data_IF_699574095562
#
_entry.id   IF_699574095562
#
_cell.length_a   1.000
_cell.length_b   1.000
_cell.length_c   1.000
_cell.angle_alpha   90.00
_cell.angle_beta   90.00
_cell.angle_gamma   90.00
#
_symmetry.space_group_name_H-M   'P 1'
#
loop_
_entity.id
_entity.type
_entity.pdbx_description
1 polymer ?
#
# COMPACT_ATOMS: atom_id res chain seq x y z
N UNK A 1 -12.39 10.27 -0.40
CA UNK A 1 -11.20 10.27 0.53
C UNK A 1 -11.81 9.78 1.47
N UNK A 2 -11.62 8.00 2.05
CA UNK A 2 -12.24 7.80 3.16
C UNK A 2 -11.68 6.93 4.13
N UNK A 3 -10.44 7.63 4.11
CA UNK A 3 -9.26 7.74 5.07
C UNK A 3 -9.53 7.96 6.72
N UNK A 4 -9.58 7.76 7.50
CA UNK A 4 -9.74 8.10 8.69
C UNK A 4 -8.46 9.11 9.15
N UNK A 5 -7.65 9.30 8.75
CA UNK A 5 -6.47 10.15 9.28
C UNK A 5 -6.20 11.30 8.35
N UNK A 6 -7.11 11.39 7.07
CA UNK A 6 -7.56 12.25 6.47
C UNK A 6 -7.29 13.75 7.30
N UNK A 7 -5.94 15.38 6.31
CA UNK A 7 -6.61 15.83 7.68
C UNK A 7 -6.03 15.98 9.05
N UNK A 8 -5.40 14.55 9.47
CA UNK A 8 -4.93 14.85 10.83
C UNK A 8 -3.52 14.18 11.04
N UNK A 9 -2.43 15.05 9.93
CA UNK A 9 -1.26 14.18 9.68
C UNK A 9 -0.18 14.49 10.30
N UNK A 10 -0.29 15.62 10.79
CA UNK A 10 1.07 16.78 12.16
C UNK A 10 2.21 16.29 11.28
N UNK A 11 2.98 16.06 10.26
CA UNK A 11 4.43 14.99 10.12
C UNK A 11 4.38 13.57 10.93
N UNK A 12 3.54 13.33 10.14
CA UNK A 12 2.87 11.45 10.39
C UNK A 12 2.05 11.39 11.01
N UNK A 13 1.25 12.07 12.11
CA UNK A 13 0.69 11.67 12.91
C UNK A 13 0.39 10.97 13.97
N UNK A 14 1.27 10.29 14.48
CA UNK A 14 1.54 9.06 14.98
C UNK A 14 1.47 7.31 14.34
N UNK A 15 1.60 6.67 15.16
CA UNK A 15 1.56 5.85 14.96
C UNK A 15 -0.47 5.15 14.50
N UNK A 16 -0.65 3.94 14.00
CA UNK A 16 -1.96 3.63 13.58
C UNK A 16 -2.47 2.23 14.26
N UNK A 17 -3.27 1.87 14.46
CA UNK A 17 -3.28 0.68 14.87
C UNK A 17 -3.49 -0.47 14.17
N UNK A 18 -2.53 -0.39 13.06
CA UNK A 18 -2.02 -1.76 12.22
C UNK A 18 -0.75 -1.43 12.12
N UNK A 19 -0.05 -0.45 13.33
CA UNK A 19 1.11 -0.23 13.40
C UNK A 19 2.04 0.45 12.11
N UNK A 20 1.29 0.97 11.38
CA UNK A 20 1.89 2.45 10.57
C UNK A 20 1.63 3.26 10.91
N UNK A 21 2.97 4.63 10.92
CA UNK A 21 2.98 5.80 10.65
C UNK A 21 1.85 6.44 9.95
N UNK A 22 0.73 7.62 10.20
CA UNK A 22 -0.69 7.56 9.60
C UNK A 22 -0.30 8.67 8.99
N UNK A 23 -1.28 8.72 7.81
CA UNK A 23 -0.64 9.44 6.49
C UNK A 23 0.43 9.25 5.52
N UNK A 24 1.16 8.22 5.79
CA UNK A 24 2.31 7.59 5.00
C UNK A 24 1.02 6.11 3.76
N UNK A 25 1.80 5.92 2.78
CA UNK A 25 1.33 5.11 2.14
C UNK A 25 0.99 4.10 2.30
N UNK A 26 1.69 3.25 3.42
CA UNK A 26 1.68 2.14 4.14
C UNK A 26 0.80 1.96 5.02
N UNK A 27 0.07 2.95 5.88
CA UNK A 27 -0.78 3.23 6.51
C UNK A 27 -2.17 2.98 5.62
N UNK A 28 -1.95 4.12 4.49
CA UNK A 28 -3.27 3.77 3.66
C UNK A 28 -3.54 2.72 2.79
N UNK A 29 -2.74 1.76 2.51
CA UNK A 29 -2.95 0.37 1.85
C UNK A 29 -2.82 -0.27 2.98
N UNK A 30 -2.56 -0.47 4.50
CA UNK A 30 -3.06 -1.73 5.42
C UNK A 30 -4.60 -0.91 5.95
N UNK A 31 -5.42 0.12 6.08
CA UNK A 31 -6.17 0.60 6.20
C UNK A 31 -7.25 -0.31 5.26
N UNK A 32 -6.60 -0.24 3.91
CA UNK A 32 -7.51 -0.50 2.38
C UNK A 32 -7.85 -2.05 2.84
N UNK A 33 -6.09 -3.02 3.28
CA UNK A 33 -6.16 -4.44 3.27
C UNK A 33 -7.46 -4.65 4.81
N UNK A 34 -7.32 -3.65 5.44
CA UNK A 34 -8.24 -3.81 6.48
C UNK A 34 -9.95 -3.87 6.08
N UNK A 35 -10.45 -2.78 5.90
CA UNK A 35 -11.74 -2.94 4.84
C UNK A 35 -12.00 -4.02 4.33
N UNK A 36 -10.77 -4.39 3.27
CA UNK A 36 -11.22 -5.67 2.59
C UNK A 36 -11.63 -7.40 3.33
N UNK A 37 -10.99 -7.10 4.83
CA UNK A 37 -11.29 -8.34 5.90
C UNK A 37 -9.75 -9.05 6.05
N UNK A 38 -8.57 -8.47 5.39
CA UNK A 38 -7.89 -8.94 6.03
C UNK A 38 -7.07 -9.68 7.20
N UNK A 39 -7.31 -8.24 7.72
CA UNK A 39 -7.09 -7.84 9.60
C UNK A 39 -5.19 -7.58 9.21
N UNK A 40 -5.14 -7.01 8.56
CA UNK A 40 -3.56 -6.82 8.41
C UNK A 40 -2.56 -5.74 9.06
N UNK A 41 -1.66 -6.01 9.37
CA UNK A 41 -0.79 -5.21 10.60
C UNK A 41 0.75 -5.13 10.39
N UNK A 42 1.51 -4.15 10.70
CA UNK A 42 2.84 -4.28 10.28
C UNK A 42 3.49 -5.87 10.91
N UNK A 43 2.96 -6.63 11.67
CA UNK A 43 3.73 -7.86 11.83
C UNK A 43 2.85 -9.26 11.12
N UNK A 44 2.23 -8.71 10.13
CA UNK A 44 0.58 -9.38 9.14
C UNK A 44 1.91 -10.70 9.24
N UNK A 45 1.40 -12.38 9.69
CA UNK A 45 1.96 -13.61 9.20
C UNK A 45 2.65 -13.53 9.88
N UNK A 46 3.52 -13.23 11.40
CA UNK A 46 5.08 -13.05 11.93
C UNK A 46 5.35 -12.07 11.09
N UNK A 47 5.28 -11.59 10.07
CA UNK A 47 6.73 -10.82 9.29
C UNK A 47 6.64 -9.60 10.15
N UNK A 48 7.76 -8.84 10.04
CA UNK A 48 7.58 -7.47 9.40
C UNK A 48 8.00 -6.38 8.48
N UNK A 49 6.44 -5.57 8.31
CA UNK A 49 6.53 -5.50 6.75
C UNK A 49 7.40 -4.01 6.63
N UNK A 50 7.42 -3.57 7.27
CA UNK A 50 7.97 -1.83 7.52
C UNK A 50 8.07 -0.56 6.73
N UNK A 51 8.77 -0.60 6.15
CA UNK A 51 8.55 0.38 4.63
C UNK A 51 7.92 -0.07 3.32
N UNK A 52 7.58 0.50 2.39
CA UNK A 52 6.88 0.24 1.58
C UNK A 52 8.16 -0.47 0.30
N UNK A 53 9.22 -0.26 0.36
CA UNK A 53 10.14 -1.17 -0.37
C UNK A 53 10.88 -2.64 0.31
N UNK A 54 10.13 -2.63 1.34
CA UNK A 54 10.29 -4.15 2.61
C UNK A 54 9.23 -5.09 1.94
N UNK A 55 8.15 -4.44 1.45
CA UNK A 55 6.79 -4.83 1.88
C UNK A 55 6.65 -6.78 0.36
N UNK A 56 7.43 -6.48 -0.57
CA UNK A 56 7.59 -7.35 -1.76
C UNK A 56 8.80 -8.73 -0.85
N UNK A 57 9.49 -8.16 -0.21
CA UNK A 57 10.26 -9.51 0.65
C UNK A 57 9.92 -10.02 2.25
N UNK A 58 9.03 -8.87 2.76
CA UNK A 58 7.80 -9.48 3.83
C UNK A 58 6.99 -10.73 3.13
N UNK A 59 6.37 -10.42 2.32
CA UNK A 59 5.27 -10.82 1.50
C UNK A 59 5.41 -12.42 1.43
N UNK A 60 6.56 -12.32 0.55
CA UNK A 60 7.10 -13.90 0.34
C UNK A 60 7.79 -14.54 1.08
N UNK A 61 7.81 -13.64 2.50
CA UNK A 61 8.33 -14.68 3.75
C UNK A 61 7.00 -15.09 4.77
N UNK A 62 6.11 -14.03 4.41
CA UNK A 62 4.53 -14.50 4.75
C UNK A 62 3.90 -15.64 3.89
N UNK A 63 4.26 -16.10 3.20
CA UNK A 63 3.83 -16.99 1.96
C UNK A 63 2.90 -16.07 1.10
N UNK A 64 2.96 -14.85 1.17
CA UNK A 64 1.93 -14.17 0.38
C UNK A 64 2.63 -13.80 -1.64
N UNK A 65 1.80 -14.47 -2.09
CA UNK A 65 2.01 -14.06 -3.54
C UNK A 65 2.47 -12.68 -4.02
N UNK A 66 3.49 -12.21 -4.84
CA UNK A 66 4.18 -11.49 -5.31
C UNK A 66 4.36 -11.78 -6.88
N UNK A 67 3.86 -11.44 -7.93
CA UNK A 67 3.79 -11.34 -9.38
C UNK A 67 3.66 -10.12 -9.80
N UNK A 68 3.83 -10.07 -11.33
CA UNK A 68 3.63 -8.98 -11.69
C UNK A 68 2.16 -8.80 -13.34
N UNK A 69 0.91 -9.30 -12.24
CA UNK A 69 -0.52 -9.47 -12.51
C UNK A 69 -1.23 -8.59 -11.74
N UNK A 70 -1.63 -7.28 -11.94
CA UNK A 70 -2.13 -6.42 -11.49
C UNK A 70 -3.68 -7.31 -11.05
N UNK A 71 -4.47 -6.88 -9.34
CA UNK A 71 -5.78 -7.40 -9.48
C UNK A 71 -6.17 -5.97 -8.46
N UNK A 72 -7.54 -6.31 -9.21
CA UNK A 72 -8.40 -5.21 -8.07
C UNK A 72 -8.18 -5.67 -6.28
N UNK A 73 -7.90 -4.42 -5.67
CA UNK A 73 -7.93 -5.35 -4.91
C UNK A 73 -6.18 -5.74 -3.89
N UNK A 74 -5.33 -5.90 -4.88
CA UNK A 74 -3.88 -6.07 -4.74
C UNK A 74 -2.87 -4.86 -4.30
N UNK A 75 -1.85 -4.93 -3.96
CA UNK A 75 -0.91 -3.71 -3.53
C UNK A 75 -0.03 -3.88 -4.44
N UNK A 76 0.39 -2.35 -5.46
CA UNK A 76 1.20 -2.40 -6.27
C UNK A 76 2.23 -1.93 -5.59
N UNK A 77 3.27 -2.48 -5.66
CA UNK A 77 4.09 -1.57 -4.74
C UNK A 77 5.45 -1.65 -5.68
N UNK A 78 6.35 -0.87 -5.62
CA UNK A 78 7.82 -0.45 -5.73
C UNK A 78 8.67 -0.36 -4.99
N UNK A 79 10.20 -0.43 -5.48
CA UNK A 79 11.17 0.11 -4.02
C UNK A 79 11.62 0.86 -4.67
N UNK A 80 11.11 1.79 -5.39
CA UNK A 80 11.88 3.25 -6.21
C UNK A 80 11.53 4.38 -5.09
N UNK A 81 12.56 4.97 -4.72
CA UNK A 81 12.75 6.37 -3.74
C UNK A 81 13.34 5.43 -2.41
N UNK A 82 14.02 6.27 -1.22
CA UNK A 82 14.58 5.62 -0.58
C UNK A 82 13.50 4.64 0.56
N UNK A 83 12.32 4.82 1.04
CA UNK A 83 11.30 4.35 1.44
C UNK A 83 10.41 3.07 0.38
N UNK A 84 10.22 3.40 -0.69
CA UNK A 84 9.66 2.22 -1.58
C UNK A 84 8.52 3.62 -1.87
N UNK A 85 7.50 2.91 -2.16
CA UNK A 85 6.02 3.01 -2.60
C UNK A 85 5.03 1.80 -2.71
N UNK A 86 3.78 1.95 -1.91
CA UNK A 86 2.76 1.11 -1.95
C UNK A 86 1.64 1.75 -2.38
N UNK A 87 0.78 1.33 -2.94
CA UNK A 87 -1.00 1.82 -3.42
C UNK A 87 -1.77 1.04 -3.82
N UNK A 88 -2.92 1.50 -3.68
CA UNK A 88 -4.06 0.17 -3.97
C UNK A 88 -4.69 0.21 -5.09
N UNK A 89 -5.17 -0.92 -5.49
CA UNK A 89 -5.33 -1.22 -7.10
C UNK A 89 -6.75 -1.29 -6.70
N UNK A 90 -7.40 -0.27 -7.69
CA UNK A 90 -8.91 0.10 -7.83
C UNK A 90 -9.55 -0.39 -9.20
N UNK A 91 -8.62 -0.14 -10.28
CA UNK A 91 -9.15 -1.15 -11.52
C UNK A 91 -8.01 -1.23 -12.26
N UNK A 92 -7.95 -2.47 -13.09
CA UNK A 92 -7.07 -2.76 -13.93
C UNK A 92 -7.83 -2.48 -15.65
N UNK A 93 -6.76 -2.16 -16.59
CA UNK A 93 -7.11 -2.10 -17.97
C UNK A 93 -6.15 -2.80 -18.39
N UNK A 94 -6.41 -3.26 -20.20
CA UNK A 94 -5.28 -3.79 -20.95
C UNK A 94 -3.32 -3.79 -20.24
N UNK A 95 -3.25 -2.38 -20.28
CA UNK A 95 -2.17 -2.07 -20.30
C UNK A 95 -1.95 -1.03 -18.99
N UNK A 96 -2.69 -0.68 -17.76
CA UNK A 96 -2.75 0.06 -17.36
C UNK A 96 -3.16 -0.37 -16.39
N UNK A 97 -2.68 0.47 -14.53
CA UNK A 97 -3.16 0.37 -13.82
C UNK A 97 -4.11 1.55 -13.25
N UNK A 98 -5.17 1.35 -12.39
CA UNK A 98 -5.65 2.61 -11.85
C UNK A 98 -5.52 2.49 -10.40
N UNK A 99 -4.86 3.09 -9.57
CA UNK A 99 -4.93 3.11 -7.81
C UNK A 99 -5.05 4.53 -7.57
N UNK A 100 -5.27 3.91 -6.16
CA UNK A 100 -5.42 5.40 -5.20
C UNK A 100 -4.19 5.13 -4.08
N UNK A 101 -3.92 6.26 -3.48
CA UNK A 101 -2.48 6.26 -2.75
C UNK A 101 -2.57 7.56 -1.50
N UNK A 102 -1.53 7.11 -1.03
CA UNK A 102 -1.54 8.36 -0.16
C UNK A 102 0.34 8.70 0.07
N UNK A 103 0.06 10.19 0.35
CA UNK A 103 1.59 10.87 0.45
C UNK A 103 3.04 10.37 -0.97
N UNK A 104 2.40 10.65 -1.71
CA UNK A 104 2.90 10.21 -3.45
C UNK A 104 3.35 11.43 -3.92
N UNK A 105 2.23 11.91 -5.11
CA UNK A 105 2.22 13.20 -5.59
C UNK A 105 2.08 14.29 -4.41
N UNK A 106 1.70 14.70 -3.43
CA UNK A 106 1.46 15.91 -2.28
C UNK A 106 1.64 15.05 -1.16
N UNK A 107 2.29 15.42 -0.43
CA UNK A 107 2.93 15.74 1.18
C UNK A 107 1.25 15.53 2.09
N UNK A 108 1.41 14.22 2.53
CA UNK A 108 0.30 13.74 3.88
C UNK A 108 -0.99 14.27 2.97
N UNK A 109 -0.75 13.76 1.69
CA UNK A 109 -2.82 14.07 0.74
C UNK A 109 -2.75 12.50 0.25
N UNK A 110 -4.28 12.14 0.21
CA UNK A 110 -4.58 11.07 -0.95
C UNK A 110 -4.65 11.71 -2.27
N UNK A 111 -4.31 10.25 -3.12
CA UNK A 111 -4.27 10.55 -4.46
C UNK A 111 -4.94 9.82 -5.40
N UNK A 112 -5.25 9.68 -6.60
CA UNK A 112 -5.13 8.72 -7.45
C UNK A 112 -4.54 8.96 -8.99
N UNK A 113 -4.36 7.62 -9.58
CA UNK A 113 -3.57 7.86 -10.59
C UNK A 113 -4.03 6.66 -11.75
N UNK A 114 -4.05 6.68 -12.87
CA UNK A 114 -3.81 5.56 -13.97
C UNK A 114 -2.14 5.76 -14.58
N UNK A 115 -1.77 4.87 -14.27
CA UNK A 115 -0.37 4.59 -14.83
C UNK A 115 -0.26 2.98 -15.81
N UNK A 116 0.79 2.81 -16.08
CA UNK A 116 1.65 1.46 -16.78
C UNK A 116 1.82 0.89 -15.43
N UNK A 117 1.19 -1.09 -16.20
CA UNK A 117 0.69 -1.80 -14.88
C UNK A 117 2.45 -2.34 -14.75
N UNK A 118 3.37 -2.02 -15.48
CA UNK A 118 4.80 -2.40 -15.49
C UNK A 118 5.58 -1.51 -14.21
N UNK A 119 5.03 -0.37 -14.23
CA UNK A 119 5.64 0.16 -12.50
C UNK A 119 5.63 -0.67 -11.53
N UNK A 120 4.99 -1.80 -11.20
CA UNK A 120 4.74 -1.64 -9.51
C UNK A 120 4.98 -3.48 -10.38
N UNK A 121 5.45 -4.48 -8.97
CA UNK A 121 4.83 -5.37 -8.54
C UNK A 121 3.25 -5.73 -7.74
N UNK A 122 2.90 -6.75 -8.09
CA UNK A 122 1.50 -6.40 -6.72
C UNK A 122 1.79 -7.57 -5.89
N UNK A 123 1.52 -7.40 -4.80
CA UNK A 123 1.18 -8.22 -3.78
C UNK A 123 -0.33 -8.63 -3.65
N UNK A 124 -0.65 -9.55 -3.44
CA UNK A 124 -2.16 -10.33 -2.99
C UNK A 124 -2.07 -11.27 -1.66
N UNK A 125 -2.50 -10.07 -0.98
CA UNK A 125 -2.75 -10.64 0.32
C UNK A 125 -3.85 -10.86 0.32
N UNK A 126 -4.15 -12.37 1.16
CA UNK A 126 -5.80 -12.58 1.57
C UNK A 126 -5.81 -12.55 3.35
#
# INVERSE_FOLDING_TARGET
>A
NDYPYSGKCNGNGGVDPWSFYRCQCTSFVAYRLNQAGVKFTNHYKGEGWHNANTWNDAAKKAGVKVNNTPKVGSVAQTDAGSAGHVAWVTKVGKKMVTIEEYNWNNPEKYGTRTVPKEKFRYIHVK
#
